data_IF_938909793214
#
_entry.id   IF_938909793214
#
_cell.length_a   1.000
_cell.length_b   1.000
_cell.length_c   1.000
_cell.angle_alpha   90.00
_cell.angle_beta   90.00
_cell.angle_gamma   90.00
#
_symmetry.space_group_name_H-M   'P 1'
#
loop_
_entity.id
_entity.type
_entity.pdbx_description
1 polymer ?
#
# COMPACT_ATOMS: atom_id res chain seq x y z
N UNK A 1 10.75 -23.62 -13.60
CA UNK A 1 11.12 -22.39 -12.62
C UNK A 1 10.12 -23.00 -11.77
N UNK A 2 10.50 -22.71 -10.56
CA UNK A 2 9.86 -22.60 -9.06
C UNK A 2 9.18 -21.08 -9.23
N UNK A 3 7.50 -21.30 -8.26
CA UNK A 3 6.88 -19.89 -7.77
C UNK A 3 7.61 -19.26 -6.74
N UNK A 4 7.84 -17.68 -6.55
CA UNK A 4 8.45 -17.86 -5.31
C UNK A 4 7.33 -16.71 -5.30
N UNK A 5 7.37 -17.04 -3.68
CA UNK A 5 6.17 -16.40 -2.57
C UNK A 5 7.06 -15.32 -2.09
N UNK A 6 6.53 -13.79 -1.88
CA UNK A 6 7.62 -12.59 -1.25
C UNK A 6 6.42 -12.85 0.01
N UNK A 7 6.81 -12.84 1.19
CA UNK A 7 6.23 -12.94 2.51
C UNK A 7 6.55 -11.03 2.70
N UNK A 8 5.41 -10.58 3.29
CA UNK A 8 5.78 -9.56 3.82
C UNK A 8 6.56 -9.99 5.15
N UNK A 9 7.48 -8.76 5.64
CA UNK A 9 8.26 -8.97 6.92
C UNK A 9 7.22 -8.91 8.09
N UNK A 10 6.06 -9.71 8.71
CA UNK A 10 4.98 -9.71 9.31
C UNK A 10 6.20 -10.14 11.00
N UNK A 11 6.21 -8.83 11.90
CA UNK A 11 6.22 -9.56 13.42
C UNK A 11 5.26 -10.70 13.22
N UNK A 12 6.26 -11.95 13.55
CA UNK A 12 5.56 -13.04 13.34
C UNK A 12 4.49 -12.88 14.26
N UNK A 13 3.22 -13.97 13.68
CA UNK A 13 2.10 -14.11 14.66
C UNK A 13 2.04 -14.30 15.53
N UNK A 14 3.46 -14.94 16.35
CA UNK A 14 3.68 -15.23 17.81
C UNK A 14 3.86 -14.42 18.60
N UNK A 15 4.21 -13.33 18.22
CA UNK A 15 4.73 -12.24 19.06
C UNK A 15 3.13 -11.33 19.55
N UNK A 16 2.60 -11.66 18.31
CA UNK A 16 1.17 -11.07 18.84
C UNK A 16 -0.30 -11.89 20.04
N UNK A 17 0.01 -13.24 19.60
CA UNK A 17 -0.07 -14.08 20.65
C UNK A 17 0.24 -13.80 21.67
N UNK A 18 1.41 -13.51 22.10
CA UNK A 18 1.94 -13.44 23.75
C UNK A 18 1.50 -12.12 23.83
N UNK A 19 1.49 -11.08 23.31
CA UNK A 19 1.23 -9.81 23.91
C UNK A 19 -0.42 -10.05 23.80
N UNK A 20 -1.40 -10.40 23.50
CA UNK A 20 -2.60 -10.86 23.78
C UNK A 20 -2.92 -11.22 25.05
N UNK A 21 -1.64 -12.90 25.28
CA UNK A 21 -2.24 -13.64 26.43
C UNK A 21 -1.53 -12.61 27.44
N UNK A 22 -0.64 -11.78 27.87
CA UNK A 22 -0.05 -11.08 28.60
C UNK A 22 -1.23 -10.03 29.04
N UNK A 23 -1.55 -8.95 27.95
CA UNK A 23 -3.02 -8.31 28.51
C UNK A 23 -4.41 -9.23 29.04
N UNK A 24 -4.72 -10.51 28.90
CA UNK A 24 -5.50 -10.87 29.35
C UNK A 24 -4.95 -11.55 30.70
N UNK A 25 -3.91 -11.60 30.82
CA UNK A 25 -3.47 -12.16 32.65
C UNK A 25 -3.57 -11.19 33.60
N UNK A 26 -2.58 -9.68 32.41
CA UNK A 26 -2.85 -8.34 33.06
C UNK A 26 -4.53 -8.13 34.11
N UNK A 27 -5.19 -8.35 32.99
CA UNK A 27 -7.05 -7.87 33.28
C UNK A 27 -7.38 -8.21 33.54
N UNK A 28 -7.08 -10.02 34.32
CA UNK A 28 -7.46 -10.81 35.14
C UNK A 28 -6.56 -10.72 36.56
N UNK A 29 -5.81 -10.35 36.49
CA UNK A 29 -5.13 -10.01 37.63
C UNK A 29 -5.99 -8.50 38.52
N UNK A 30 -6.05 -7.78 37.14
CA UNK A 30 -6.52 -6.54 37.93
C UNK A 30 -7.86 -6.77 38.85
N UNK A 31 -8.98 -7.55 38.09
CA UNK A 31 -10.19 -8.32 38.49
C UNK A 31 -10.21 -8.75 39.85
N UNK A 32 -9.41 -9.69 39.85
CA UNK A 32 -9.02 -9.90 40.43
C UNK A 32 -8.67 -9.48 42.10
N UNK A 33 -7.96 -8.69 42.13
CA UNK A 33 -6.97 -7.48 42.44
C UNK A 33 -8.19 -6.37 43.44
N UNK A 34 -9.42 -6.05 42.62
CA UNK A 34 -10.28 -5.42 42.46
C UNK A 34 -11.59 -6.30 42.92
N UNK A 35 -11.98 -7.31 43.29
CA UNK A 35 -13.09 -8.21 43.56
C UNK A 35 -13.99 -7.53 44.69
N UNK A 36 -13.30 -6.78 45.52
CA UNK A 36 -13.68 -6.54 46.77
C UNK A 36 -14.99 -5.62 46.83
N UNK A 37 -14.78 -4.37 45.49
CA UNK A 37 -15.25 -3.05 45.54
C UNK A 37 -15.29 -3.06 43.55
N UNK A 38 -16.08 -3.93 43.00
CA UNK A 38 -15.84 -3.51 41.02
C UNK A 38 -17.14 -2.53 41.03
N UNK A 39 -16.53 -1.27 40.90
CA UNK A 39 -17.47 -0.33 40.45
C UNK A 39 -17.67 -0.40 38.74
N UNK A 40 -18.78 -0.08 37.72
CA UNK A 40 -19.61 -0.49 37.18
C UNK A 40 -18.83 0.10 36.00
N UNK A 41 -17.93 1.31 36.74
CA UNK A 41 -17.01 1.87 35.34
C UNK A 41 -15.96 0.63 34.92
N UNK A 42 -15.30 -0.30 36.08
CA UNK A 42 -14.29 -1.06 36.11
C UNK A 42 -14.39 -1.99 35.06
N UNK A 43 -16.06 -2.59 34.87
CA UNK A 43 -16.56 -3.25 34.15
C UNK A 43 -15.95 -2.78 32.87
N UNK A 44 -17.19 -1.58 32.51
CA UNK A 44 -17.00 -1.16 31.03
C UNK A 44 -15.71 -0.95 30.63
N UNK A 45 -14.34 -0.64 31.32
CA UNK A 45 -13.13 -0.25 31.05
C UNK A 45 -12.59 -1.59 30.63
N UNK A 46 -12.26 -2.85 31.24
CA UNK A 46 -12.50 -3.88 31.05
C UNK A 46 -13.03 -4.81 29.21
N UNK A 47 -13.80 -4.26 29.45
CA UNK A 47 -15.18 -4.82 28.23
C UNK A 47 -14.60 -4.30 27.08
N UNK A 48 -14.21 -2.80 26.89
CA UNK A 48 -13.46 -2.03 26.26
C UNK A 48 -12.11 -2.43 25.94
N UNK A 49 -11.61 -2.61 26.74
CA UNK A 49 -10.03 -3.05 26.38
C UNK A 49 -10.40 -4.74 25.32
N UNK A 50 -11.29 -5.97 25.96
CA UNK A 50 -11.50 -6.82 25.74
C UNK A 50 -11.85 -6.36 23.90
N UNK A 51 -12.44 -5.84 23.49
CA UNK A 51 -13.44 -5.54 22.63
C UNK A 51 -12.23 -4.68 21.38
N UNK A 52 -10.94 -4.20 22.19
CA UNK A 52 -10.22 -3.09 21.35
C UNK A 52 -9.18 -4.71 20.98
N UNK A 53 -8.17 -5.51 21.54
CA UNK A 53 -7.88 -6.70 21.63
C UNK A 53 -8.80 -7.58 20.85
N UNK A 54 -9.89 -7.70 20.34
CA UNK A 54 -10.45 -8.32 19.54
C UNK A 54 -10.24 -8.29 18.31
N UNK A 55 -10.15 -6.45 17.82
CA UNK A 55 -10.84 -6.18 16.55
C UNK A 55 -9.03 -6.19 16.44
N UNK A 56 -8.31 -5.84 16.75
CA UNK A 56 -6.88 -6.07 16.38
C UNK A 56 -6.36 -7.40 16.07
N UNK A 57 -6.64 -8.48 16.83
CA UNK A 57 -6.66 -9.92 16.24
C UNK A 57 -7.56 -10.10 15.07
N UNK A 58 -8.44 -9.73 14.74
CA UNK A 58 -9.33 -9.43 13.11
C UNK A 58 -8.09 -8.56 12.56
N UNK A 59 -7.50 -8.29 12.51
CA UNK A 59 -6.77 -7.04 11.69
C UNK A 59 -5.85 -7.90 11.47
N UNK A 60 -5.26 -8.80 12.38
CA UNK A 60 -4.07 -9.96 12.01
C UNK A 60 -4.05 -10.75 11.47
N UNK A 61 -5.16 -11.50 11.41
CA UNK A 61 -5.47 -12.72 10.62
C UNK A 61 -5.74 -12.40 9.72
N UNK A 62 -6.71 -11.05 9.19
CA UNK A 62 -7.34 -10.66 7.68
C UNK A 62 -6.28 -10.11 6.52
N UNK A 63 -5.15 -10.02 7.66
CA UNK A 63 -4.32 -9.67 6.34
C UNK A 63 -3.39 -10.52 5.82
N UNK A 64 -3.18 -10.68 4.31
CA UNK A 64 -2.37 -11.69 3.88
C UNK A 64 -0.57 -11.94 3.66
N UNK A 65 -0.49 -12.93 4.21
CA UNK A 65 1.04 -13.13 4.32
C UNK A 65 1.86 -13.11 3.36
N UNK A 66 1.32 -13.37 2.15
CA UNK A 66 1.96 -13.44 1.24
C UNK A 66 1.59 -11.90 0.68
N UNK A 67 2.72 -11.39 -0.06
CA UNK A 67 2.49 -10.04 -0.60
C UNK A 67 2.63 -9.73 -1.99
N UNK A 68 3.93 -10.49 -2.67
CA UNK A 68 3.84 -11.18 -4.09
C UNK A 68 3.86 -12.49 -4.26
N UNK A 69 3.68 -12.71 -5.42
CA UNK A 69 3.58 -14.02 -6.57
C UNK A 69 4.47 -14.00 -7.61
N UNK A 70 5.23 -14.42 -7.87
CA UNK A 70 6.44 -14.01 -8.90
C UNK A 70 6.70 -15.83 -9.77
N UNK A 71 5.58 -15.70 -10.92
CA UNK A 71 6.22 -16.64 -11.45
C UNK A 71 6.80 -16.63 -12.97
N UNK A 72 6.98 -17.62 -13.77
CA UNK A 72 7.83 -17.12 -14.99
C UNK A 72 7.26 -16.52 -15.89
N UNK A 73 5.71 -16.13 -15.72
CA UNK A 73 5.19 -15.61 -16.76
C UNK A 73 4.54 -13.87 -15.97
N UNK A 74 4.07 -13.72 -14.68
CA UNK A 74 3.54 -12.67 -14.53
C UNK A 74 4.18 -12.20 -12.98
N UNK A 75 4.10 -11.35 -12.55
CA UNK A 75 3.90 -10.61 -11.29
C UNK A 75 2.41 -10.26 -10.66
N UNK A 76 2.22 -10.83 -9.28
CA UNK A 76 0.77 -10.77 -9.12
C UNK A 76 0.95 -10.07 -7.93
N UNK A 77 0.60 -9.01 -6.95
CA UNK A 77 0.54 -8.30 -5.87
C UNK A 77 -0.90 -8.72 -5.36
N UNK A 78 -0.75 -9.12 -3.66
CA UNK A 78 -2.03 -9.79 -3.10
C UNK A 78 -2.09 -8.48 -1.86
N UNK A 79 -2.87 -8.02 -1.40
CA UNK A 79 -3.58 -7.34 -0.54
C UNK A 79 -5.45 -7.58 -0.24
N UNK A 80 -5.29 -7.60 1.55
CA UNK A 80 -6.24 -7.35 1.99
C UNK A 80 -7.27 -6.87 1.36
N UNK A 81 -7.27 -5.94 0.54
CA UNK A 81 -7.91 -4.93 -0.07
C UNK A 81 -8.14 -5.41 -1.92
N UNK A 82 -7.33 -6.56 -2.01
CA UNK A 82 -7.39 -7.15 -3.34
C UNK A 82 -6.10 -7.53 -4.21
N UNK A 83 -5.87 -7.16 -5.47
CA UNK A 83 -4.42 -7.22 -5.80
C UNK A 83 -4.33 -6.44 -7.80
N UNK A 84 -3.81 -7.13 -7.65
CA UNK A 84 -3.22 -6.72 -9.46
C UNK A 84 -2.43 -7.54 -10.18
N UNK A 85 -2.58 -7.81 -11.38
CA UNK A 85 -1.62 -8.64 -11.86
C UNK A 85 -1.07 -8.23 -13.05
N UNK A 86 0.50 -8.46 -13.21
CA UNK A 86 1.21 -7.55 -14.86
C UNK A 86 2.34 -8.92 -15.23
N UNK A 87 2.05 -9.09 -16.50
CA UNK A 87 2.86 -9.64 -16.85
C UNK A 87 4.16 -9.27 -17.41
N UNK A 88 5.41 -10.33 -16.77
CA UNK A 88 6.76 -9.70 -17.05
C UNK A 88 7.43 -8.81 -18.84
N UNK A 89 6.26 -9.52 -19.85
CA UNK A 89 6.50 -8.73 -21.07
C UNK A 89 6.13 -7.17 -20.91
N UNK A 90 4.98 -7.34 -19.96
CA UNK A 90 4.42 -5.77 -19.60
C UNK A 90 5.25 -4.98 -18.66
N UNK A 91 6.55 -5.22 -18.39
CA UNK A 91 7.24 -4.92 -17.23
C UNK A 91 8.83 -4.62 -18.19
N UNK A 92 8.70 -3.22 -18.17
CA UNK A 92 10.18 -2.44 -18.89
C UNK A 92 11.13 -2.50 -17.98
N UNK A 93 10.97 -1.92 -16.49
CA UNK A 93 12.02 -1.34 -15.74
C UNK A 93 11.75 -1.68 -14.39
N UNK A 94 12.60 -2.07 -13.35
CA UNK A 94 12.55 -2.27 -12.04
C UNK A 94 13.68 -1.69 -11.23
N UNK A 95 13.51 -0.92 -10.50
CA UNK A 95 14.70 0.06 -9.67
C UNK A 95 14.40 0.54 -8.02
N UNK A 96 15.04 1.41 -7.89
CA UNK A 96 14.76 2.07 -6.46
C UNK A 96 14.09 3.41 -7.33
N UNK A 97 13.17 4.37 -6.23
CA UNK A 97 13.20 5.33 -6.75
C UNK A 97 14.35 6.18 -6.28
N UNK A 98 14.45 7.40 -7.14
CA UNK A 98 15.98 8.12 -6.59
C UNK A 98 15.26 9.67 -7.04
N UNK A 99 14.99 10.49 -5.53
CA UNK A 99 15.12 12.02 -5.54
C UNK A 99 16.29 13.20 -5.52
N UNK A 100 16.23 14.04 -6.14
CA UNK A 100 17.04 15.05 -6.26
C UNK A 100 17.48 15.89 -7.19
N UNK A 101 18.07 16.73 -7.14
CA UNK A 101 18.28 17.99 -7.71
C UNK A 101 19.67 18.25 -7.99
N UNK A 102 20.03 19.21 -9.12
CA UNK A 102 21.37 19.54 -9.35
C UNK A 102 22.37 18.12 -9.34
N UNK A 103 22.35 17.01 -9.58
CA UNK A 103 23.47 16.11 -9.28
C UNK A 103 23.74 15.72 -8.27
N UNK A 104 22.75 15.69 -7.28
CA UNK A 104 22.51 14.88 -5.83
C UNK A 104 21.30 13.98 -5.99
N UNK A 105 21.02 12.68 -6.24
CA UNK A 105 20.74 11.73 -6.13
C UNK A 105 20.26 10.92 -4.89
N UNK A 106 19.33 10.87 -3.87
CA UNK A 106 19.24 10.38 -2.93
C UNK A 106 18.09 9.14 -2.82
N UNK A 107 18.80 7.56 -3.24
CA UNK A 107 17.53 6.72 -3.27
C UNK A 107 17.00 6.49 -2.12
N UNK A 108 15.43 6.40 -2.49
CA UNK A 108 14.32 5.79 -1.58
C UNK A 108 13.88 4.61 -1.40
N UNK A 109 13.67 4.14 -0.12
CA UNK A 109 12.86 2.42 0.13
C UNK A 109 11.74 2.24 -0.68
N UNK A 110 11.73 3.16 -1.91
CA UNK A 110 10.63 2.61 -2.81
C UNK A 110 11.21 1.75 -3.61
N UNK A 111 10.55 0.95 -4.39
CA UNK A 111 10.64 0.24 -5.37
C UNK A 111 9.67 0.61 -6.68
N UNK A 112 10.23 1.15 -7.62
CA UNK A 112 9.44 1.54 -8.67
C UNK A 112 9.30 0.37 -9.79
N UNK A 113 8.24 0.48 -10.59
CA UNK A 113 7.72 -0.35 -11.59
C UNK A 113 7.00 0.60 -12.72
N UNK A 114 8.20 0.25 -14.14
CA UNK A 114 7.77 0.90 -15.00
C UNK A 114 7.27 -0.20 -16.06
N UNK A 115 5.93 0.06 -16.46
CA UNK A 115 5.14 -0.67 -17.46
C UNK A 115 5.25 -0.15 -19.12
N UNK A 116 5.20 -1.38 -20.22
CA UNK A 116 5.25 -1.01 -21.46
C UNK A 116 3.93 -0.05 -22.19
N UNK A 117 3.04 -0.41 -21.14
CA UNK A 117 1.29 -0.18 -21.98
C UNK A 117 0.42 -0.07 -20.06
N UNK A 118 -0.55 0.54 -19.69
CA UNK A 118 -1.29 0.50 -18.59
C UNK A 118 -2.88 -0.16 -19.10
N UNK A 119 -2.99 -0.62 -20.55
CA UNK A 119 -4.27 -1.23 -20.13
C UNK A 119 -4.87 -2.00 -19.23
N UNK A 120 -3.62 -3.25 -19.59
CA UNK A 120 -3.76 -4.61 -19.08
C UNK A 120 -3.67 -4.10 -17.58
N UNK A 121 -3.17 -3.37 -16.50
CA UNK A 121 -2.80 -3.15 -15.23
C UNK A 121 -4.37 -2.51 -15.11
N UNK A 122 -4.46 -1.42 -15.14
CA UNK A 122 -5.64 -0.30 -15.42
C UNK A 122 -6.81 -1.11 -15.32
N UNK A 123 -7.18 -1.85 -16.11
CA UNK A 123 -8.30 -2.93 -16.19
C UNK A 123 -8.32 -4.26 -15.14
N UNK A 124 -6.82 -4.78 -14.75
CA UNK A 124 -7.16 -5.72 -13.66
C UNK A 124 -7.18 -5.25 -12.55
N UNK A 125 -6.46 -4.08 -12.57
CA UNK A 125 -6.34 -3.42 -11.04
C UNK A 125 -7.73 -3.76 -10.08
N UNK A 126 -8.03 -3.67 -9.02
CA UNK A 126 -9.11 -3.62 -7.81
C UNK A 126 -9.46 -2.18 -7.40
N UNK A 127 -10.26 -1.43 -7.32
CA UNK A 127 -10.33 0.08 -7.22
C UNK A 127 -9.97 0.29 -6.13
N UNK A 128 -10.01 -0.57 -5.13
CA UNK A 128 -9.47 -0.53 -3.57
C UNK A 128 -8.18 -0.24 -3.73
N UNK A 129 -7.32 -1.06 -4.12
CA UNK A 129 -5.94 -1.17 -4.18
C UNK A 129 -5.48 0.26 -5.19
N UNK A 130 -6.17 0.78 -6.18
CA UNK A 130 -5.97 1.84 -7.22
C UNK A 130 -5.89 2.92 -6.19
N UNK A 131 -7.21 3.25 -5.23
CA UNK A 131 -7.35 4.38 -4.20
C UNK A 131 -6.16 4.48 -3.20
N UNK A 132 -5.78 2.77 -2.39
CA UNK A 132 -4.81 3.07 -1.98
C UNK A 132 -3.45 3.70 -2.35
N UNK A 133 -2.98 3.12 -3.79
CA UNK A 133 -1.57 3.32 -4.66
C UNK A 133 -1.90 4.72 -4.37
N UNK A 134 -2.72 5.63 -5.29
CA UNK A 134 -2.85 6.76 -5.01
C UNK A 134 -3.04 7.83 -3.65
N UNK A 135 -3.22 7.21 -2.75
CA UNK A 135 -2.82 7.93 -1.37
C UNK A 135 -1.49 7.56 -0.82
N UNK A 136 -1.10 5.97 -0.98
CA UNK A 136 0.02 5.83 -0.58
C UNK A 136 1.65 6.50 -1.38
N UNK A 137 1.18 6.94 -2.95
CA UNK A 137 2.49 7.24 -3.83
C UNK A 137 2.31 9.03 -3.33
N UNK A 138 1.27 9.82 -3.29
CA UNK A 138 1.13 11.08 -2.74
C UNK A 138 2.41 11.72 -2.05
N UNK A 139 2.82 11.33 -1.09
CA UNK A 139 4.05 11.72 -0.46
C UNK A 139 5.18 11.42 -0.98
N UNK A 140 5.69 10.41 -2.12
CA UNK A 140 6.80 10.40 -3.12
C UNK A 140 6.25 11.59 -4.38
N UNK A 141 5.25 11.51 -4.94
CA UNK A 141 5.01 12.69 -5.89
C UNK A 141 5.58 14.14 -5.58
N UNK A 142 4.94 14.33 -4.15
CA UNK A 142 5.16 15.75 -3.20
C UNK A 142 6.55 16.40 -3.22
N UNK A 143 7.29 15.15 -3.09
CA UNK A 143 8.66 15.02 -2.68
C UNK A 143 9.55 14.97 -4.37
N UNK A 144 9.13 14.27 -5.19
CA UNK A 144 9.43 14.70 -6.42
C UNK A 144 9.17 16.45 -7.15
N UNK A 145 7.89 17.24 -6.96
CA UNK A 145 7.88 18.05 -7.42
C UNK A 145 8.24 19.22 -6.55
N UNK A 146 9.21 19.13 -5.20
CA UNK A 146 9.66 19.32 -4.38
C UNK A 146 11.00 20.00 -4.94
N UNK A 147 11.66 18.63 -5.43
CA UNK A 147 12.79 18.93 -5.87
C UNK A 147 13.32 19.02 -7.63
N UNK A 148 12.01 18.67 -8.24
CA UNK A 148 11.87 19.09 -9.77
C UNK A 148 12.14 20.54 -10.04
N UNK A 149 13.22 21.11 -10.75
CA UNK A 149 13.32 22.78 -11.11
C UNK A 149 12.33 22.92 -12.12
N UNK A 150 11.81 22.34 -12.88
CA UNK A 150 11.07 22.46 -13.78
C UNK A 150 9.79 22.17 -14.01
N UNK A 151 9.31 21.21 -12.75
CA UNK A 151 7.81 21.82 -12.72
C UNK A 151 6.52 22.74 -13.10
N UNK A 152 6.12 22.92 -14.03
CA UNK A 152 5.10 24.26 -14.19
C UNK A 152 3.66 23.29 -13.70
N UNK A 153 3.68 22.15 -13.05
CA UNK A 153 2.17 21.66 -12.42
C UNK A 153 2.13 22.11 -11.65
N UNK A 154 1.07 22.98 -10.92
CA UNK A 154 0.80 22.66 -9.73
C UNK A 154 0.36 20.96 -9.06
N UNK A 155 0.50 21.26 -7.57
CA UNK A 155 0.77 19.78 -6.73
C UNK A 155 -1.11 19.46 -7.02
N UNK A 156 -1.77 20.20 -6.74
CA UNK A 156 -3.47 19.81 -7.31
C UNK A 156 -3.73 19.64 -8.13
N UNK A 157 -3.39 20.19 -9.67
CA UNK A 157 -3.66 19.58 -10.70
C UNK A 157 -3.46 17.93 -10.53
N UNK A 158 -2.19 17.62 -10.15
CA UNK A 158 -1.42 16.30 -10.78
C UNK A 158 -2.25 15.18 -9.73
N UNK A 159 -2.58 16.06 -8.36
CA UNK A 159 -3.37 14.73 -7.38
C UNK A 159 -4.53 14.60 -7.81
N UNK A 160 -5.19 15.15 -8.50
CA UNK A 160 -6.64 15.09 -8.51
C UNK A 160 -6.75 15.33 -10.07
N UNK A 161 -5.89 14.86 -10.92
CA UNK A 161 -6.24 14.96 -12.10
C UNK A 161 -7.31 13.65 -12.71
N UNK A 162 -8.72 14.02 -12.65
CA UNK A 162 -9.61 12.61 -13.15
C UNK A 162 -9.88 13.13 -14.85
N UNK A 163 -8.65 13.60 -15.57
CA UNK A 163 -9.45 13.90 -16.99
C UNK A 163 -9.34 12.52 -17.46
N UNK A 164 -10.43 12.41 -18.75
CA UNK A 164 -10.06 11.28 -19.27
C UNK A 164 -9.04 10.72 -20.07
N UNK A 165 -8.62 9.31 -19.84
CA UNK A 165 -7.21 9.26 -20.20
C UNK A 165 -7.31 7.73 -21.36
N UNK A 166 -6.60 8.44 -22.36
CA UNK A 166 -6.90 7.47 -23.99
C UNK A 166 -5.92 6.57 -23.85
N UNK A 167 -5.62 5.46 -23.96
CA UNK A 167 -4.69 4.38 -24.09
C UNK A 167 -4.13 4.57 -26.13
N UNK A 168 -3.11 3.90 -25.73
CA UNK A 168 -2.35 3.94 -27.03
C UNK A 168 -3.14 2.69 -28.24
N UNK A 169 -4.14 2.11 -27.15
CA UNK A 169 -4.45 0.61 -28.27
C UNK A 169 -6.12 1.84 -28.17
N UNK A 170 -6.38 3.02 -27.92
CA UNK A 170 -7.29 3.75 -28.18
C UNK A 170 -8.50 3.17 -27.32
N UNK A 171 -8.60 3.14 -25.72
CA UNK A 171 -9.08 2.57 -24.84
C UNK A 171 -9.37 3.61 -24.21
N UNK A 172 -10.37 4.00 -23.48
CA UNK A 172 -10.40 5.46 -22.81
C UNK A 172 -11.05 4.79 -21.07
N UNK A 173 -9.95 5.15 -20.40
CA UNK A 173 -10.77 5.12 -18.91
C UNK A 173 -11.31 6.45 -18.13
N UNK A 174 -11.75 6.28 -17.38
CA UNK A 174 -13.00 7.21 -16.69
C UNK A 174 -12.78 7.33 -15.22
N UNK A 175 -13.20 8.38 -14.45
CA UNK A 175 -13.16 8.60 -12.93
C UNK A 175 -11.96 7.89 -12.41
N UNK A 176 -12.01 6.83 -11.12
CA UNK A 176 -10.68 6.43 -10.53
C UNK A 176 -9.56 5.30 -11.47
N UNK A 177 -9.75 5.38 -12.59
CA UNK A 177 -9.24 4.52 -13.61
C UNK A 177 -8.47 5.54 -13.98
N UNK A 178 -9.47 6.57 -15.05
CA UNK A 178 -8.43 7.78 -15.19
C UNK A 178 -7.21 8.97 -14.19
N UNK A 179 -7.58 8.68 -13.33
CA UNK A 179 -6.84 9.62 -12.22
C UNK A 179 -5.68 8.26 -11.84
N UNK A 180 -5.83 7.48 -11.55
CA UNK A 180 -4.55 6.28 -11.57
C UNK A 180 -3.53 6.25 -12.28
N UNK A 181 -4.46 6.38 -13.92
CA UNK A 181 -3.58 6.32 -15.65
C UNK A 181 -2.95 7.82 -15.29
N UNK A 182 -3.63 8.82 -15.07
CA UNK A 182 -2.53 10.00 -14.93
C UNK A 182 -1.66 10.15 -14.27
N UNK A 183 -1.60 9.62 -12.76
CA UNK A 183 -0.59 9.46 -11.97
C UNK A 183 0.25 8.77 -12.26
N UNK A 184 0.48 7.60 -12.99
CA UNK A 184 1.15 6.80 -13.49
C UNK A 184 1.94 7.83 -14.34
N UNK A 185 1.52 8.04 -15.26
CA UNK A 185 1.96 9.28 -16.52
C UNK A 185 2.88 10.36 -15.41
N UNK A 186 2.35 11.15 -14.60
CA UNK A 186 3.42 12.17 -13.29
C UNK A 186 4.46 11.56 -12.69
N UNK A 187 4.26 10.11 -12.47
CA UNK A 187 5.08 9.53 -11.59
C UNK A 187 6.09 9.26 -12.60
N UNK A 188 5.92 8.63 -14.06
CA UNK A 188 7.01 8.52 -14.98
C UNK A 188 7.35 9.64 -15.30
N UNK A 189 7.14 10.51 -15.69
CA UNK A 189 7.45 12.48 -15.75
C UNK A 189 8.71 12.75 -15.04
N UNK A 190 8.17 12.36 -13.51
CA UNK A 190 9.08 13.12 -12.30
C UNK A 190 10.02 12.12 -11.24
N UNK A 191 9.94 10.55 -12.09
CA UNK A 191 10.72 9.75 -10.65
C UNK A 191 11.08 8.70 -11.67
N UNK A 192 10.59 8.44 -13.16
CA UNK A 192 10.91 7.70 -14.64
C UNK A 192 10.11 6.32 -13.90
N UNK A 193 9.33 5.99 -12.89
CA UNK A 193 8.39 4.65 -12.80
C UNK A 193 7.20 4.93 -13.03
N UNK A 194 6.43 4.60 -13.32
CA UNK A 194 4.36 4.45 -12.80
C UNK A 194 4.01 4.32 -12.01
N UNK A 195 4.58 3.33 -11.17
CA UNK A 195 3.78 3.08 -9.81
C UNK A 195 5.15 2.45 -8.63
N UNK A 196 4.95 2.60 -7.33
CA UNK A 196 5.91 2.61 -6.57
C UNK A 196 5.32 1.46 -4.97
N UNK A 197 6.31 0.72 -4.71
CA UNK A 197 6.16 -0.09 -3.27
C UNK A 197 7.29 0.22 -2.41
N UNK A 198 6.88 -0.12 -1.06
CA UNK A 198 7.78 0.28 -0.13
C UNK A 198 7.60 -1.23 0.68
#
# INVERSE_FOLDING_TARGET
METLHIHSDKITAKHYVWLVIIVITISLAFLSYFNTKLSVISIFIVLSLMITILLVMIKIITTPSVSFTLTFMHCQYHSRYGGWATTWHNVTHIGHATVGAQGWHTSLPWIGIRLKSYDNFISSICPRVASRLLLEQRVLLIMALKYSVDSHHQLEDILFDDSPFITQDGEQFIGLQAMLANRMRYNRELLGFDFFYC
#
